data_IF_566131993657
#
_entry.id   IF_566131993657
#
_cell.length_a   1.000
_cell.length_b   1.000
_cell.length_c   1.000
_cell.angle_alpha   90.00
_cell.angle_beta   90.00
_cell.angle_gamma   90.00
#
_symmetry.space_group_name_H-M   'P 1'
#
loop_
_entity.id
_entity.type
_entity.pdbx_description
1 polymer ?
#
# COMPACT_ATOMS: atom_id res chain seq x y z
N UNK A 1 -18.63 9.07 -3.92
CA UNK A 1 -19.05 7.51 -3.73
C UNK A 1 -19.79 7.15 -3.13
N UNK A 2 -20.11 6.96 -1.73
CA UNK A 2 -21.08 6.86 -0.87
C UNK A 2 -22.51 7.35 -1.54
N UNK A 3 -22.85 8.75 -2.17
CA UNK A 3 -23.77 9.30 -2.89
C UNK A 3 -24.54 8.61 -3.42
N UNK A 4 -23.53 7.94 -4.54
CA UNK A 4 -24.47 7.28 -5.93
C UNK A 4 -24.35 7.42 -7.04
N UNK A 5 -23.37 9.09 -6.85
CA UNK A 5 -23.62 9.26 -7.77
C UNK A 5 -23.08 9.32 -9.27
N UNK A 6 -22.04 8.63 -9.35
CA UNK A 6 -21.25 7.64 -10.63
C UNK A 6 -22.25 6.21 -10.79
N UNK A 7 -23.18 6.15 -9.64
CA UNK A 7 -23.81 4.42 -10.03
C UNK A 7 -23.49 3.69 -9.19
N UNK A 8 -23.54 2.58 -9.70
CA UNK A 8 -22.78 1.12 -9.12
C UNK A 8 -21.44 1.07 -9.89
N UNK A 9 -20.21 0.61 -9.15
CA UNK A 9 -18.74 0.92 -9.57
C UNK A 9 -18.84 -1.16 -9.40
N UNK A 10 -17.61 -1.10 -10.85
CA UNK A 10 -17.90 -2.32 -11.42
C UNK A 10 -16.65 -2.70 -11.73
N UNK A 11 -15.79 -1.62 -11.39
CA UNK A 11 -14.05 -1.33 -12.10
C UNK A 11 -13.39 -0.15 -11.14
N UNK A 12 -12.31 -1.05 -10.44
CA UNK A 12 -11.15 0.60 -10.21
C UNK A 12 -9.93 0.28 -11.54
N UNK A 13 -9.35 1.61 -11.62
CA UNK A 13 -8.11 1.13 -12.15
C UNK A 13 -7.07 1.69 -11.40
N UNK A 14 -6.13 1.20 -10.96
CA UNK A 14 -5.21 1.66 -9.26
C UNK A 14 -3.89 1.76 -10.28
N UNK A 15 -3.21 2.99 -10.68
CA UNK A 15 -2.13 2.75 -11.09
C UNK A 15 -0.71 3.12 -9.67
N UNK A 16 0.18 2.47 -8.69
CA UNK A 16 0.91 2.75 -7.71
C UNK A 16 2.30 3.07 -8.25
N UNK A 17 2.56 2.26 -9.10
CA UNK A 17 4.42 1.97 -9.08
C UNK A 17 4.45 0.62 -10.00
N UNK A 18 5.67 0.41 -9.80
CA UNK A 18 5.92 -0.85 -9.87
C UNK A 18 6.53 -2.12 -9.67
N UNK A 19 6.24 -3.18 -9.68
CA UNK A 19 6.48 -4.19 -8.70
C UNK A 19 7.74 -3.81 -7.65
N UNK A 20 8.15 -4.34 -6.73
CA UNK A 20 9.47 -4.73 -5.92
C UNK A 20 10.14 -5.42 -6.86
N UNK A 21 11.89 -4.82 -6.94
CA UNK A 21 12.95 -5.66 -7.59
C UNK A 21 13.60 -6.37 -6.50
N UNK A 22 14.62 -7.37 -6.78
CA UNK A 22 15.32 -7.69 -6.01
C UNK A 22 16.09 -7.36 -5.82
N UNK A 23 16.79 -7.58 -4.01
CA UNK A 23 17.83 -6.84 -3.57
C UNK A 23 18.93 -7.08 -4.26
N UNK A 24 20.24 -6.31 -5.46
CA UNK A 24 20.83 -6.99 -6.32
C UNK A 24 22.15 -5.63 -5.85
N UNK A 25 22.28 -5.31 -5.12
CA UNK A 25 23.29 -4.33 -4.61
C UNK A 25 24.56 -5.02 -4.33
N UNK A 26 25.83 -4.48 -4.49
CA UNK A 26 26.97 -4.99 -4.14
C UNK A 26 27.19 -4.73 -2.30
N UNK A 27 28.00 -5.79 -1.76
CA UNK A 27 28.43 -5.48 -0.11
C UNK A 27 29.01 -4.16 0.05
N UNK A 28 29.06 -2.72 0.54
CA UNK A 28 29.95 -1.78 0.83
C UNK A 28 30.10 -1.53 2.04
N UNK A 29 31.21 -1.05 2.94
CA UNK A 29 31.78 -1.06 4.06
C UNK A 29 30.61 -0.41 4.46
N UNK A 30 30.58 -0.42 6.03
CA UNK A 30 29.37 0.38 6.39
C UNK A 30 29.95 1.37 7.14
N UNK A 31 29.84 2.92 7.27
CA UNK A 31 30.09 3.94 7.56
C UNK A 31 30.62 3.76 9.26
N UNK A 32 31.64 4.58 9.65
CA UNK A 32 32.02 4.41 11.01
C UNK A 32 30.70 5.10 12.15
N UNK A 33 30.20 6.19 11.47
CA UNK A 33 29.05 6.97 12.36
C UNK A 33 27.30 6.17 12.39
N UNK A 34 27.60 4.89 11.31
CA UNK A 34 26.07 4.43 11.15
C UNK A 34 26.15 3.05 12.17
N UNK A 35 25.39 2.99 13.06
CA UNK A 35 24.62 1.95 13.47
C UNK A 35 23.84 0.61 12.63
N UNK A 36 24.10 0.33 11.72
CA UNK A 36 23.79 -0.64 10.73
C UNK A 36 22.56 -1.55 11.39
N UNK A 37 23.46 -2.53 12.02
CA UNK A 37 22.02 -2.96 13.24
C UNK A 37 21.23 -2.59 13.66
N UNK A 38 21.33 -1.30 14.11
CA UNK A 38 19.98 -1.02 14.73
C UNK A 38 19.02 -0.87 13.07
N UNK A 39 19.65 0.00 12.39
CA UNK A 39 18.98 0.07 11.22
C UNK A 39 18.07 -0.80 10.50
N UNK A 40 18.87 -2.40 10.82
CA UNK A 40 18.06 -3.01 10.01
C UNK A 40 17.00 -3.86 10.98
N UNK A 41 17.08 -3.30 11.92
CA UNK A 41 16.13 -3.72 13.37
C UNK A 41 15.44 -5.27 13.08
N UNK A 42 14.21 -5.87 12.70
CA UNK A 42 13.91 -7.29 12.70
C UNK A 42 14.28 -7.89 11.86
N UNK A 43 14.72 -7.06 10.58
CA UNK A 43 14.80 -7.70 9.14
C UNK A 43 15.96 -8.64 9.21
N UNK A 44 15.37 -10.10 9.02
CA UNK A 44 16.35 -11.18 9.15
C UNK A 44 16.79 -12.00 7.63
N UNK A 45 17.03 -10.86 6.65
CA UNK A 45 17.36 -11.36 5.13
C UNK A 45 18.82 -11.65 5.00
N UNK A 46 19.28 -12.65 4.80
CA UNK A 46 21.31 -12.75 4.38
C UNK A 46 21.61 -11.88 3.44
N UNK A 47 20.46 -11.49 2.30
CA UNK A 47 20.76 -10.76 1.12
C UNK A 47 21.13 -8.96 1.49
N UNK A 48 20.47 -9.22 3.14
CA UNK A 48 20.79 -7.46 2.93
C UNK A 48 21.95 -7.03 3.53
N UNK A 49 22.24 -6.33 2.93
CA UNK A 49 23.91 -5.51 3.91
C UNK A 49 23.88 -4.30 3.27
N UNK A 50 24.92 -3.75 4.23
CA UNK A 50 25.18 -2.02 3.39
C UNK A 50 25.13 -1.47 2.14
N UNK A 51 24.49 -0.36 2.20
CA UNK A 51 24.88 0.14 0.51
C UNK A 51 24.10 1.53 0.45
N UNK A 52 25.05 2.52 0.03
CA UNK A 52 24.61 4.05 0.19
C UNK A 52 23.01 3.75 -0.37
N UNK A 53 22.14 3.28 -1.32
CA UNK A 53 21.28 3.60 -2.04
C UNK A 53 20.35 2.45 -0.87
N UNK A 54 20.28 2.01 -0.02
CA UNK A 54 19.46 0.97 0.92
C UNK A 54 19.19 1.69 1.87
N UNK A 55 20.49 2.53 2.62
CA UNK A 55 20.88 3.35 3.84
C UNK A 55 21.01 4.74 3.31
N UNK A 56 20.37 5.54 2.94
CA UNK A 56 21.11 6.75 2.21
C UNK A 56 21.36 7.44 3.35
N UNK A 57 22.37 8.85 2.80
CA UNK A 57 23.24 10.18 3.76
C UNK A 57 21.98 10.84 4.48
N UNK A 58 20.74 10.56 4.19
CA UNK A 58 19.90 11.47 5.07
C UNK A 58 19.72 10.54 6.24
N UNK A 59 20.25 9.01 6.90
CA UNK A 59 20.10 8.55 8.04
C UNK A 59 21.66 8.90 8.99
N UNK A 60 22.55 9.29 7.88
CA UNK A 60 23.67 10.12 8.65
C UNK A 60 23.93 11.58 8.52
N UNK A 61 23.55 12.30 7.78
CA UNK A 61 23.90 13.91 7.95
C UNK A 61 21.98 14.69 7.81
N UNK A 62 21.47 14.55 8.56
CA UNK A 62 19.70 14.78 8.06
C UNK A 62 19.43 16.48 7.11
N UNK A 63 20.40 17.02 8.34
CA UNK A 63 20.26 18.52 7.51
C UNK A 63 20.68 18.61 6.28
N UNK A 64 21.79 17.69 5.44
CA UNK A 64 22.08 17.99 4.53
C UNK A 64 21.31 16.97 3.10
N UNK A 65 21.21 16.41 3.47
CA UNK A 65 20.15 14.90 2.52
C UNK A 65 18.69 14.61 3.22
N UNK A 66 17.80 16.02 3.68
CA UNK A 66 16.48 15.39 4.21
C UNK A 66 15.52 15.18 3.12
N UNK A 67 16.20 15.54 1.82
CA UNK A 67 15.67 15.36 0.43
C UNK A 67 15.85 13.97 -0.24
N UNK A 68 16.66 13.70 0.18
CA UNK A 68 17.07 12.16 -0.37
C UNK A 68 16.28 10.71 0.35
N UNK A 69 15.52 10.20 -0.55
CA UNK A 69 14.89 9.04 0.04
C UNK A 69 15.66 8.27 -0.45
N UNK A 70 15.43 6.97 1.01
CA UNK A 70 16.42 5.64 0.44
C UNK A 70 15.63 4.46 0.06
N UNK A 71 16.22 4.07 -0.95
CA UNK A 71 15.96 2.99 -2.02
C UNK A 71 15.14 1.83 -1.57
N UNK A 72 15.77 1.69 -0.35
CA UNK A 72 15.35 0.22 0.34
C UNK A 72 13.48 0.20 0.35
N UNK A 73 12.74 1.27 -0.05
CA UNK A 73 11.48 1.11 -0.49
C UNK A 73 11.05 0.15 -1.59
N UNK A 74 12.19 -0.12 -2.57
CA UNK A 74 11.89 -0.59 -4.04
C UNK A 74 12.16 -1.89 -4.19
N UNK A 75 12.79 -2.75 -2.95
CA UNK A 75 13.46 -3.92 -2.66
C UNK A 75 12.42 -4.84 -2.20
N UNK A 76 12.54 -6.10 -2.47
CA UNK A 76 11.66 -7.28 -1.88
C UNK A 76 11.85 -7.15 -0.79
N UNK A 77 12.81 -7.10 -0.44
CA UNK A 77 13.57 -8.00 1.03
C UNK A 77 13.58 -6.75 2.00
N UNK A 78 13.60 -5.36 1.46
CA UNK A 78 13.34 -4.41 2.84
C UNK A 78 12.06 -3.63 2.91
N UNK A 79 11.38 -3.47 1.29
CA UNK A 79 9.94 -2.51 1.21
C UNK A 79 9.12 -2.59 1.13
N UNK A 80 9.12 -3.75 -0.18
CA UNK A 80 8.09 -4.29 -0.95
C UNK A 80 7.69 -3.34 -2.05
N UNK A 81 8.55 -2.78 -2.66
CA UNK A 81 7.98 -1.75 -3.53
C UNK A 81 6.69 -0.89 -3.77
N UNK A 82 6.70 -0.04 -4.68
CA UNK A 82 5.38 0.53 -4.82
C UNK A 82 4.04 0.22 -4.36
N UNK A 83 3.76 -1.38 -4.61
CA UNK A 83 2.12 -1.53 -4.43
C UNK A 83 2.56 -1.56 -3.01
N UNK A 84 3.87 -1.91 -1.79
CA UNK A 84 3.77 -1.72 -0.18
C UNK A 84 3.60 0.29 0.04
N UNK A 85 4.65 1.05 -0.99
CA UNK A 85 4.18 2.33 -0.34
C UNK A 85 3.60 2.82 -1.14
N UNK A 86 3.10 3.26 -2.31
CA UNK A 86 1.74 3.79 -2.97
C UNK A 86 1.38 3.18 -3.14
N UNK A 87 0.97 1.92 -3.22
CA UNK A 87 -0.50 0.89 -2.68
C UNK A 87 -0.93 1.26 -1.71
N UNK A 88 -0.44 1.56 -0.09
CA UNK A 88 -1.13 1.89 1.02
C UNK A 88 -1.92 2.98 0.95
N UNK A 89 -1.43 4.15 0.38
CA UNK A 89 -2.21 4.98 -0.27
C UNK A 89 -3.78 4.93 -1.43
N UNK A 90 -3.07 4.66 -2.23
CA UNK A 90 -4.04 4.10 -3.42
C UNK A 90 -5.10 3.29 -2.91
N UNK A 91 -4.22 1.76 -2.54
CA UNK A 91 -5.91 1.16 -2.39
C UNK A 91 -6.40 1.20 -1.37
N UNK A 92 -6.02 1.91 -0.56
CA UNK A 92 -6.92 2.56 0.85
C UNK A 92 -8.06 3.11 1.04
N UNK A 93 -7.77 4.25 -0.12
CA UNK A 93 -8.78 5.19 -0.85
C UNK A 93 -9.63 4.23 -1.60
N UNK A 94 -9.10 3.48 -2.65
CA UNK A 94 -10.11 2.69 -3.06
C UNK A 94 -11.04 1.82 -2.29
N UNK A 95 -10.50 1.05 -1.43
CA UNK A 95 -11.06 -0.12 -0.78
C UNK A 95 -12.58 0.93 0.35
N UNK A 96 -11.82 1.91 1.19
CA UNK A 96 -12.57 2.87 1.65
C UNK A 96 -14.03 3.14 0.78
N UNK A 97 -13.71 4.15 -0.48
CA UNK A 97 -14.67 4.33 -1.68
C UNK A 97 -15.48 3.14 -2.18
N UNK A 98 -15.38 2.07 -1.60
CA UNK A 98 -16.13 1.04 -1.95
C UNK A 98 -17.09 0.11 -0.31
N UNK A 99 -16.75 0.51 0.65
CA UNK A 99 -16.97 0.42 1.60
C UNK A 99 -16.38 -1.28 1.94
N UNK A 100 -15.02 -1.31 1.56
CA UNK A 100 -14.10 -2.58 2.32
C UNK A 100 -12.98 -2.45 2.92
N UNK A 101 -13.06 -1.12 3.66
CA UNK A 101 -11.95 -0.97 4.80
C UNK A 101 -11.57 -2.10 5.46
N UNK A 102 -12.32 -2.69 6.09
CA UNK A 102 -12.53 -3.85 7.45
C UNK A 102 -12.44 -5.28 6.49
N UNK A 103 -11.89 -5.26 5.11
CA UNK A 103 -12.02 -6.48 4.41
C UNK A 103 -10.58 -6.54 3.50
N UNK A 104 -11.21 -6.92 2.07
CA UNK A 104 -10.21 -7.28 1.04
C UNK A 104 -10.80 -7.36 0.12
N UNK A 105 -10.02 -8.22 -1.31
CA UNK A 105 -10.05 -8.78 -2.42
C UNK A 105 -9.84 -10.11 -1.82
N UNK A 106 -10.43 -11.42 -2.89
CA UNK A 106 -10.67 -12.55 -1.88
C UNK A 106 -9.53 -13.27 -3.20
N UNK A 107 -9.19 -12.34 -4.55
CA UNK A 107 -8.33 -13.12 -5.39
C UNK A 107 -7.91 -11.99 -6.29
N UNK A 108 -6.41 -12.74 -6.23
CA UNK A 108 -5.37 -11.82 -6.51
C UNK A 108 -4.29 -12.71 -7.82
N UNK A 109 -4.04 -11.79 -9.25
CA UNK A 109 -4.48 -12.50 -9.85
C UNK A 109 -2.71 -11.62 -10.71
N UNK A 110 -1.58 -12.17 -10.95
CA UNK A 110 -0.65 -11.43 -11.11
C UNK A 110 -0.59 -10.81 -12.52
N UNK A 111 0.30 -10.20 -13.38
CA UNK A 111 0.30 -9.68 -14.89
C UNK A 111 0.81 -10.88 -15.64
N UNK A 112 0.34 -11.17 -16.68
CA UNK A 112 0.59 -11.99 -17.86
C UNK A 112 0.24 -13.36 -17.41
N UNK A 113 -0.66 -13.89 -16.27
CA UNK A 113 -0.86 -15.22 -16.43
C UNK A 113 -2.45 -14.92 -17.03
N UNK A 114 -2.69 -16.10 -18.26
CA UNK A 114 -3.39 -16.59 -19.16
C UNK A 114 -4.14 -15.15 -19.59
N UNK A 115 -2.56 -14.57 -20.13
CA UNK A 115 -2.44 -13.36 -20.82
C UNK A 115 -2.90 -12.11 -20.82
N UNK A 116 -3.22 -12.02 -18.87
CA UNK A 116 -3.86 -10.75 -18.65
C UNK A 116 -2.51 -9.54 -18.48
N UNK A 117 -3.05 -8.56 -19.36
CA UNK A 117 -2.18 -7.78 -19.35
C UNK A 117 -2.29 -6.81 -18.67
N UNK A 118 -2.59 -6.97 -17.41
CA UNK A 118 -2.56 -5.94 -15.88
C UNK A 118 -2.68 -7.21 -14.65
N UNK A 119 -2.23 -7.25 -13.82
CA UNK A 119 -2.03 -7.39 -12.40
C UNK A 119 -3.75 -6.97 -12.27
N UNK A 120 -4.31 -7.85 -11.61
CA UNK A 120 -5.60 -7.75 -10.76
C UNK A 120 -6.16 -7.96 -9.55
N UNK A 121 -7.23 -7.36 -8.82
CA UNK A 121 -7.51 -8.02 -7.65
C UNK A 121 -8.53 -8.56 -7.69
N UNK A 122 -9.36 -8.68 -7.31
CA UNK A 122 -10.80 -9.40 -7.22
C UNK A 122 -11.72 -9.64 -5.89
N UNK A 123 -12.69 -8.36 -5.59
CA UNK A 123 -13.83 -8.64 -4.12
C UNK A 123 -14.52 -9.28 -4.26
N UNK A 124 -15.32 -10.05 -3.11
CA UNK A 124 -16.27 -11.22 -3.13
C UNK A 124 -17.51 -9.93 -3.64
N UNK A 125 -17.86 -8.80 -3.77
CA UNK A 125 -18.81 -8.53 -4.69
C UNK A 125 -18.68 -7.70 -5.92
N UNK A 126 -18.07 -8.93 -6.42
CA UNK A 126 -17.67 -8.62 -8.07
C UNK A 126 -16.97 -7.76 -8.99
N UNK A 127 -16.92 -6.49 -7.64
CA UNK A 127 -15.50 -5.36 -8.04
C UNK A 127 -14.09 -6.46 -8.20
N UNK A 128 -13.73 -5.54 -10.02
CA UNK A 128 -12.22 -5.73 -10.52
C UNK A 128 -11.83 -4.71 -10.38
N UNK A 129 -10.52 -4.53 -9.27
CA UNK A 129 -9.29 -3.61 -9.08
C UNK A 129 -7.88 -3.91 -10.23
N UNK A 130 -7.38 -3.46 -10.74
CA UNK A 130 -6.33 -3.50 -11.65
C UNK A 130 -5.16 -2.28 -11.84
N UNK A 131 -4.13 -2.65 -12.30
CA UNK A 131 -3.09 -2.13 -12.09
C UNK A 131 -2.91 -1.27 -13.28
N UNK A 132 -4.21 -1.26 -14.11
CA UNK A 132 -3.41 -0.64 -15.30
C UNK A 132 -3.80 1.28 -15.38
N UNK A 133 -2.80 1.61 -15.56
CA UNK A 133 -2.83 3.45 -15.74
C UNK A 133 -4.97 4.14 -16.05
N UNK A 134 -5.12 5.05 -15.36
CA UNK A 134 -5.85 6.02 -15.24
C UNK A 134 -6.20 7.17 -15.85
N UNK A 135 -5.03 7.61 -15.99
CA UNK A 135 -4.99 8.79 -17.39
C UNK A 135 -4.37 8.04 -18.30
N UNK A 136 -4.25 8.42 -19.28
CA UNK A 136 -3.83 7.96 -21.31
C UNK A 136 -2.61 9.22 -20.88
N UNK A 137 -2.88 10.50 -21.03
CA UNK A 137 -1.64 11.39 -21.02
C UNK A 137 -0.68 11.41 -20.01
N UNK A 138 -0.75 10.64 -19.21
CA UNK A 138 0.25 10.08 -18.42
C UNK A 138 0.25 8.77 -17.58
N UNK A 139 0.22 7.87 -18.52
CA UNK A 139 0.08 6.28 -17.52
C UNK A 139 0.97 5.80 -16.94
N UNK A 140 2.25 6.36 -16.26
CA UNK A 140 3.11 6.25 -14.80
C UNK A 140 2.21 7.38 -13.57
N UNK A 141 1.32 8.02 -13.89
CA UNK A 141 0.77 8.53 -13.00
C UNK A 141 0.30 7.77 -11.82
N UNK A 142 0.78 8.00 -10.13
CA UNK A 142 -0.03 6.92 -9.83
C UNK A 142 -1.44 7.87 -9.28
N UNK A 143 -2.63 7.19 -9.03
CA UNK A 143 -3.77 7.06 -8.64
C UNK A 143 -4.80 6.60 -9.17
N UNK A 144 -5.90 6.90 -8.91
CA UNK A 144 -6.98 5.69 -9.02
C UNK A 144 -8.16 5.93 -10.58
N UNK A 145 -8.77 5.56 -10.90
CA UNK A 145 -10.38 5.65 -11.14
C UNK A 145 -11.31 4.87 -11.23
N UNK A 146 -12.36 5.02 -10.57
CA UNK A 146 -13.64 4.72 -10.07
C UNK A 146 -14.45 4.48 -11.46
N UNK A 147 -14.46 3.49 -11.96
CA UNK A 147 -15.70 3.79 -13.18
C UNK A 147 -16.87 2.68 -12.50
N UNK A 148 -18.14 3.36 -12.84
CA UNK A 148 -19.61 2.77 -12.81
C UNK A 148 -20.45 3.12 -13.76
N UNK A 149 -21.50 2.57 -13.37
CA UNK A 149 -23.08 2.47 -14.32
C UNK A 149 -22.80 3.38 -15.09
N UNK A 150 -23.25 4.68 -14.51
CA UNK A 150 -23.86 6.19 -14.85
C UNK A 150 -22.11 7.09 -15.09
N UNK A 151 -21.15 6.94 -14.89
CA UNK A 151 -19.64 7.73 -15.33
C UNK A 151 -18.98 7.35 -14.59
N UNK A 152 -17.82 7.98 -14.06
CA UNK A 152 -16.72 7.87 -13.74
C UNK A 152 -16.03 8.77 -13.28
N UNK A 153 -15.43 8.45 -12.26
CA UNK A 153 -14.33 9.34 -11.25
C UNK A 153 -12.60 9.25 -11.22
N UNK A 154 -11.75 10.24 -11.49
CA UNK A 154 -10.11 9.88 -11.44
C UNK A 154 -10.06 10.66 -10.30
N UNK A 155 -9.10 10.23 -9.16
CA UNK A 155 -8.34 10.82 -7.96
C UNK A 155 -6.94 10.64 -8.16
N UNK A 156 -6.18 11.67 -7.92
CA UNK A 156 -4.85 11.23 -6.97
C UNK A 156 -4.60 12.60 -6.51
N UNK A 157 -3.01 12.31 -5.85
CA UNK A 157 -2.87 13.82 -5.40
C UNK A 157 -2.76 15.22 -5.88
N UNK A 158 -3.85 16.39 -5.78
CA UNK A 158 -3.51 17.59 -6.25
C UNK A 158 -4.57 16.97 -7.71
N UNK A 159 -5.21 15.86 -7.94
CA UNK A 159 -5.79 16.11 -9.27
C UNK A 159 -7.14 15.04 -8.75
N UNK A 160 -8.23 15.80 -9.36
CA UNK A 160 -9.69 15.10 -9.65
C UNK A 160 -10.44 15.48 -10.74
N UNK A 161 -10.76 13.98 -11.37
CA UNK A 161 -11.31 14.52 -12.42
C UNK A 161 -12.62 13.50 -12.88
N UNK A 162 -13.69 14.14 -12.86
CA UNK A 162 -15.20 13.10 -13.70
C UNK A 162 -15.87 12.87 -14.31
N UNK A 163 -16.44 12.51 -14.69
CA UNK A 163 -17.65 12.50 -16.30
C UNK A 163 -18.30 13.53 -16.19
N UNK A 164 -19.09 14.14 -15.04
CA UNK A 164 -19.78 14.77 -14.94
C UNK A 164 -19.09 16.06 -14.50
N UNK A 165 -18.45 17.32 -14.56
CA UNK A 165 -17.99 18.24 -13.53
C UNK A 165 -18.89 19.02 -12.66
N UNK A 166 -20.00 18.94 -12.85
CA UNK A 166 -21.16 19.42 -11.59
C UNK A 166 -21.17 18.81 -10.29
N UNK A 167 -20.54 17.01 -10.58
CA UNK A 167 -20.37 16.63 -9.11
C UNK A 167 -19.14 16.89 -8.51
N UNK A 168 -18.37 17.89 -8.79
CA UNK A 168 -17.40 18.72 -8.31
C UNK A 168 -17.40 19.80 -8.13
N UNK A 169 -18.92 20.40 -8.09
CA UNK A 169 -19.13 21.66 -7.49
C UNK A 169 -19.79 21.93 -6.20
N UNK A 170 -19.15 20.74 -5.56
CA UNK A 170 -19.45 20.49 -3.40
C UNK A 170 -18.60 21.67 -3.00
N UNK A 171 -18.94 22.49 -2.72
CA UNK A 171 -18.23 23.61 -1.78
C UNK A 171 -16.79 23.15 -1.20
N UNK A 172 -15.55 23.34 -1.79
CA UNK A 172 -14.47 23.21 -1.34
C UNK A 172 -14.32 24.31 0.06
N UNK A 173 -14.40 23.37 0.85
CA UNK A 173 -14.10 24.40 2.14
C UNK A 173 -12.72 24.52 1.96
N UNK A 174 -12.24 26.11 2.20
CA UNK A 174 -10.98 26.24 1.81
C UNK A 174 -10.67 25.53 3.14
N UNK A 175 -9.48 24.91 3.18
CA UNK A 175 -8.48 24.74 3.99
C UNK A 175 -7.44 25.57 4.31
N UNK A 176 -7.85 26.72 5.35
CA UNK A 176 -7.32 27.79 5.29
C UNK A 176 -5.44 27.37 5.34
N UNK A 177 -4.85 28.78 4.66
CA UNK A 177 -3.50 28.50 4.88
C UNK A 177 -2.93 28.62 6.58
N UNK A 178 -2.57 27.69 7.14
CA UNK A 178 -2.19 27.42 8.47
C UNK A 178 -3.14 26.63 9.04
N UNK A 179 -4.12 26.09 8.84
CA UNK A 179 -4.93 24.35 9.58
C UNK A 179 -4.30 23.43 9.06
N UNK A 180 -2.79 23.67 8.41
CA UNK A 180 -2.47 22.67 8.08
C UNK A 180 -0.74 22.57 8.89
N UNK A 181 -0.35 23.54 9.71
CA UNK A 181 0.78 23.82 10.39
C UNK A 181 0.20 23.72 11.95
N UNK A 182 -0.61 24.04 12.34
CA UNK A 182 -1.25 24.02 13.66
C UNK A 182 -2.77 22.87 13.97
N UNK A 183 -3.51 22.53 13.55
CA UNK A 183 -4.23 21.61 13.68
C UNK A 183 -4.56 20.74 12.39
N UNK A 184 -4.04 20.01 11.24
CA UNK A 184 -4.48 19.46 10.34
C UNK A 184 -6.21 18.99 10.59
N UNK A 185 -7.25 18.88 10.15
CA UNK A 185 -8.13 18.00 10.41
C UNK A 185 -8.15 16.48 10.92
N UNK A 186 -7.14 16.18 10.15
CA UNK A 186 -6.58 14.80 10.53
C UNK A 186 -5.44 14.47 12.25
N UNK A 187 -5.14 15.55 12.00
CA UNK A 187 -4.25 15.49 13.78
C UNK A 187 -5.14 15.89 14.50
N UNK A 188 -6.37 16.73 14.46
CA UNK A 188 -7.20 17.05 15.48
C UNK A 188 -8.35 15.72 15.48
N UNK A 189 -8.71 15.03 14.74
CA UNK A 189 -9.41 13.66 14.35
C UNK A 189 -8.71 12.77 15.54
N UNK A 190 -6.94 12.45 15.40
CA UNK A 190 -6.45 11.46 16.34
C UNK A 190 -6.33 12.02 17.58
N UNK A 191 -6.52 13.32 17.53
CA UNK A 191 -6.60 13.66 19.16
C UNK A 191 -7.80 13.82 20.01
N UNK A 192 -8.81 13.99 18.98
CA UNK A 192 -10.49 13.74 19.92
C UNK A 192 -10.54 12.54 19.90
N UNK A 193 -10.07 11.47 19.06
CA UNK A 193 -10.47 9.72 19.01
C UNK A 193 -9.94 9.55 20.54
N UNK A 194 -8.69 9.83 20.39
CA UNK A 194 -7.96 9.59 21.68
C UNK A 194 -8.60 9.80 23.18
N UNK A 195 -9.11 11.16 23.33
CA UNK A 195 -9.76 12.38 24.17
C UNK A 195 -11.08 11.11 24.83
N UNK A 196 -11.67 11.06 23.38
CA UNK A 196 -13.46 10.28 22.90
C UNK A 196 -13.20 8.63 23.41
N UNK A 197 -12.14 8.31 23.65
CA UNK A 197 -11.89 6.96 23.60
C UNK A 197 -12.61 6.28 22.37
N UNK A 198 -12.72 6.84 21.16
CA UNK A 198 -13.66 6.57 19.83
C UNK A 198 -12.62 6.33 18.86
N UNK A 199 -12.64 5.71 17.97
CA UNK A 199 -12.18 5.48 17.00
C UNK A 199 -11.68 6.61 16.14
N UNK A 200 -10.60 6.77 15.43
CA UNK A 200 -10.17 7.88 14.84
C UNK A 200 -10.91 7.73 13.09
N UNK A 201 -11.00 8.63 12.07
CA UNK A 201 -11.17 8.51 10.68
C UNK A 201 -10.94 7.17 9.96
N UNK A 202 -9.22 7.07 10.47
CA UNK A 202 -8.61 5.92 9.62
C UNK A 202 -8.44 4.97 10.87
N UNK A 203 -9.06 4.00 11.85
CA UNK A 203 -8.50 3.20 12.70
C UNK A 203 -7.56 1.66 11.98
N UNK A 204 -6.36 1.42 13.17
CA UNK A 204 -5.49 0.42 12.35
C UNK A 204 -6.20 -0.39 11.61
N UNK A 205 -7.25 -0.94 12.05
CA UNK A 205 -8.10 -2.45 11.29
C UNK A 205 -7.88 -2.03 9.43
N UNK A 206 -8.19 -0.45 8.89
CA UNK A 206 -8.05 -0.20 7.90
C UNK A 206 -6.66 -0.48 7.25
N UNK A 207 -5.60 0.22 8.01
CA UNK A 207 -4.44 0.03 7.76
C UNK A 207 -3.96 -1.57 7.52
N UNK A 208 -4.53 -2.11 9.14
CA UNK A 208 -3.50 -3.39 8.79
C UNK A 208 -4.44 -4.25 7.42
N UNK A 209 -5.85 -4.16 7.11
CA UNK A 209 -6.27 -4.60 5.67
C UNK A 209 -5.61 -4.48 4.30
N UNK A 210 -5.63 -2.83 4.64
CA UNK A 210 -4.51 -2.55 3.14
C UNK A 210 -3.08 -3.20 3.27
N UNK A 211 -2.68 -3.00 3.98
CA UNK A 211 -1.21 -3.35 4.37
C UNK A 211 -1.37 -5.52 4.01
N UNK A 212 -2.31 -5.42 4.31
CA UNK A 212 -2.70 -7.21 3.89
C UNK A 212 -2.86 -7.58 2.38
N UNK A 213 -3.33 -6.53 1.89
CA UNK A 213 -3.64 -6.54 0.61
C UNK A 213 -2.61 -6.22 -0.24
N UNK A 214 -1.25 -5.27 0.16
CA UNK A 214 -0.71 -5.19 -0.47
C UNK A 214 0.34 -5.93 -0.42
N UNK A 215 0.76 -7.03 0.52
CA UNK A 215 1.42 -8.23 0.67
C UNK A 215 1.05 -9.31 0.18
N UNK A 216 -0.22 -9.75 0.39
CA UNK A 216 -1.07 -10.85 -0.96
C UNK A 216 -0.44 -10.41 -2.35
N UNK A 217 -0.87 -9.19 -2.77
CA UNK A 217 -0.59 -9.06 -4.29
C UNK A 217 0.73 -9.20 -4.51
N UNK A 218 1.76 -8.98 -3.49
CA UNK A 218 3.15 -9.10 -3.79
C UNK A 218 3.20 -10.96 -4.08
N UNK A 219 2.61 -11.54 -2.67
CA UNK A 219 2.81 -13.19 -2.92
C UNK A 219 2.55 -13.82 -4.50
N UNK A 220 0.83 -13.21 -4.97
CA UNK A 220 0.57 -13.92 -6.05
C UNK A 220 1.65 -13.11 -6.94
N UNK A 221 2.57 -12.17 -7.09
CA UNK A 221 3.63 -12.00 -8.65
C UNK A 221 4.69 -12.65 -7.97
N UNK A 222 5.04 -13.03 -6.83
CA UNK A 222 6.28 -13.48 -6.89
C UNK A 222 5.97 -15.50 -6.92
N UNK A 223 5.26 -15.98 -6.38
CA UNK A 223 4.68 -17.33 -7.19
C UNK A 223 4.22 -17.27 -8.56
N UNK A 224 3.93 -16.01 -9.23
CA UNK A 224 3.30 -15.95 -10.65
C UNK A 224 2.58 -17.00 -10.94
N UNK A 225 1.25 -16.78 -10.16
CA UNK A 225 -0.69 -17.22 -10.10
C UNK A 225 -1.11 -16.63 -9.42
N UNK A 226 -2.61 -17.45 -9.62
CA UNK A 226 -3.30 -16.63 -8.49
C UNK A 226 -3.22 -17.16 -7.36
N UNK A 227 -3.82 -16.10 -6.31
CA UNK A 227 -3.62 -16.59 -4.97
C UNK A 227 -5.22 -16.25 -4.54
N UNK A 228 -5.45 -17.04 -3.63
CA UNK A 228 -6.70 -16.93 -3.12
C UNK A 228 -6.49 -16.54 -1.07
N UNK A 229 -7.58 -15.58 -1.01
CA UNK A 229 -7.96 -14.97 0.34
C UNK A 229 -8.88 -15.02 0.66
N UNK A 230 -9.24 -15.94 2.09
CA UNK A 230 -10.11 -15.59 3.35
C UNK A 230 -10.03 -14.14 3.66
N UNK A 231 -10.32 -13.00 3.54
CA UNK A 231 -10.34 -11.57 4.64
C UNK A 231 -11.06 -11.44 5.74
N UNK A 232 -11.96 -12.36 6.12
CA UNK A 232 -12.50 -12.92 7.30
C UNK A 232 -11.63 -13.66 8.00
N UNK A 233 -10.68 -14.49 8.06
CA UNK A 233 -10.45 -16.04 8.45
C UNK A 233 -8.25 -15.37 8.77
N UNK A 234 -8.55 -14.31 7.74
CA UNK A 234 -7.39 -14.43 7.44
C UNK A 234 -6.05 -15.27 6.84
N UNK A 235 -6.77 -16.01 6.13
CA UNK A 235 -6.45 -17.43 5.68
C UNK A 235 -6.60 -17.49 3.70
N UNK A 236 -5.68 -18.32 3.51
CA UNK A 236 -5.39 -19.03 2.11
C UNK A 236 -6.10 -19.97 1.84
N UNK A 237 -6.94 -20.70 3.10
CA UNK A 237 -6.91 -21.93 2.75
C UNK A 237 -5.97 -23.49 2.79
N UNK A 238 -6.03 -23.83 1.62
CA UNK A 238 -5.49 -25.41 2.01
C UNK A 238 -4.11 -24.88 1.03
N UNK A 239 -3.66 -23.85 0.73
CA UNK A 239 -2.90 -22.93 0.03
C UNK A 239 -0.93 -22.70 0.66
N UNK A 240 -0.61 -24.28 0.42
CA UNK A 240 0.69 -24.29 1.66
C UNK A 240 1.26 -23.26 0.97
N UNK A 241 1.72 -23.11 -0.29
CA UNK A 241 2.75 -22.27 -0.49
C UNK A 241 2.79 -21.13 -0.28
N UNK A 242 1.82 -20.51 -0.59
CA UNK A 242 1.11 -19.24 -0.07
C UNK A 242 1.27 -18.76 1.81
N UNK A 243 0.98 -19.95 2.63
CA UNK A 243 1.33 -20.03 3.57
C UNK A 243 2.59 -19.97 4.44
N UNK A 244 3.67 -20.50 3.16
CA UNK A 244 4.80 -20.25 3.06
C UNK A 244 5.95 -19.18 3.21
N UNK A 245 5.02 -18.28 2.16
CA UNK A 245 5.84 -17.15 1.55
C UNK A 245 6.08 -16.43 2.78
N UNK A 246 7.76 -16.05 2.38
CA UNK A 246 7.97 -14.38 3.48
C UNK A 246 7.50 -13.74 3.73
N UNK A 247 6.19 -13.00 3.28
CA UNK A 247 5.58 -11.96 2.84
C UNK A 247 4.80 -11.85 3.85
N UNK A 248 3.99 -13.81 4.05
CA UNK A 248 3.01 -13.54 5.01
C UNK A 248 4.05 -14.19 6.78
N UNK A 249 4.94 -14.75 6.71
CA UNK A 249 5.47 -15.21 7.53
C UNK A 249 6.82 -14.39 7.51
N UNK A 250 7.39 -13.90 8.54
CA UNK A 250 8.78 -13.47 8.47
C UNK A 250 9.14 -13.97 9.90
N UNK A 251 10.56 -14.24 10.01
CA UNK A 251 11.20 -14.71 10.86
C UNK A 251 11.84 -13.56 11.22
N UNK A 252 11.72 -12.58 12.75
CA UNK A 252 12.77 -11.78 12.76
C UNK A 252 13.99 -12.30 13.59
N UNK A 253 14.59 -11.63 13.37
CA UNK A 253 16.11 -11.13 13.48
C UNK A 253 16.02 -11.01 15.44
N UNK A 254 16.92 -12.26 15.99
CA UNK A 254 17.02 -11.76 17.25
C UNK A 254 17.83 -10.34 17.96
N UNK A 255 17.62 -10.05 19.20
CA UNK A 255 16.42 -10.07 19.85
C UNK A 255 15.33 -9.71 19.81
N UNK A 256 14.34 -9.42 18.37
CA UNK A 256 13.44 -9.06 17.97
C UNK A 256 12.76 -10.06 18.10
N UNK A 257 11.56 -10.04 18.46
CA UNK A 257 10.17 -10.78 18.30
C UNK A 257 8.92 -10.26 18.63
N UNK A 258 7.98 -10.45 17.91
CA UNK A 258 6.55 -10.44 18.41
C UNK A 258 6.55 -11.00 19.73
N UNK A 259 5.75 -10.57 20.58
CA UNK A 259 4.80 -11.20 21.98
C UNK A 259 3.99 -12.02 21.80
N UNK A 260 3.32 -12.25 20.36
CA UNK A 260 1.89 -12.75 20.34
C UNK A 260 1.41 -13.71 19.37
N UNK A 261 3.10 -14.13 18.38
CA UNK A 261 3.10 -14.71 17.22
C UNK A 261 3.95 -15.81 17.24
N UNK A 262 3.88 -16.37 18.42
CA UNK A 262 4.88 -17.64 18.31
C UNK A 262 3.67 -19.07 18.05
N UNK A 263 3.12 -18.53 17.24
CA UNK A 263 2.56 -19.87 16.08
C UNK A 263 3.22 -21.10 15.22
N UNK A 264 4.33 -21.10 15.77
CA UNK A 264 4.78 -22.35 15.23
C UNK A 264 4.27 -23.86 16.73
N UNK A 265 2.91 -23.96 16.23
CA UNK A 265 2.55 -25.13 16.97
C UNK A 265 1.85 -26.18 15.94
#
# INVERSE_FOLDING_TARGET
MQSGAIGHIDKIYARVGDPPKPLDLPEMPIPANLNFNQWLGPLNDPKIHYHPDLCPPISLDPEKNETLWGAWRWYQETGNGYPADWGAHMYDIAQAAIGMDGSGPVEFIPKGYNGAKYAAMRYANGIVMTEQPYREDNPNAQGLQFVGDKGWLKVARGYIECSDPTLLKTEKKEVGKGEYEVSSPHMQNFIDAVRKRTDPNSPVECGCSTNTLCCIFNIARELNRPVHWNPATLSFGDDKEAFAHRLYYYDYRRPYKLPYLDRRG
#
